data_IF_988218619929
#
_entry.id   IF_988218619929
#
_cell.length_a   1.000
_cell.length_b   1.000
_cell.length_c   1.000
_cell.angle_alpha   90.00
_cell.angle_beta   90.00
_cell.angle_gamma   90.00
#
_symmetry.space_group_name_H-M   'P 1'
#
loop_
_entity.id
_entity.type
_entity.pdbx_description
1 polymer ?
#
# COMPACT_ATOMS: atom_id res chain seq x y z
N UNK A 1 22.97 19.32 15.42
CA UNK A 1 22.93 18.10 16.10
C UNK A 1 23.82 17.08 15.10
N UNK A 2 25.04 16.44 15.16
CA UNK A 2 25.93 15.92 14.79
C UNK A 2 25.02 14.55 14.02
N UNK A 3 24.81 14.44 12.68
CA UNK A 3 23.64 13.63 12.21
C UNK A 3 22.55 13.51 12.36
N UNK A 4 21.83 14.67 12.15
CA UNK A 4 20.79 15.38 11.90
C UNK A 4 19.95 14.77 10.73
N UNK A 5 19.01 13.87 10.87
CA UNK A 5 18.18 13.19 9.56
C UNK A 5 17.84 14.63 8.70
N UNK A 6 18.06 14.38 7.16
CA UNK A 6 17.69 15.35 6.51
C UNK A 6 16.14 15.58 6.46
N UNK A 7 16.12 17.25 6.72
CA UNK A 7 15.07 17.55 6.65
C UNK A 7 14.71 17.85 5.27
N UNK A 8 13.06 17.44 5.09
CA UNK A 8 12.35 17.28 3.15
C UNK A 8 11.93 18.54 3.07
N UNK A 9 10.95 19.24 4.12
CA UNK A 9 10.22 20.26 4.14
C UNK A 9 10.07 21.08 5.30
N UNK A 10 9.88 21.99 5.28
CA UNK A 10 9.55 23.10 6.86
C UNK A 10 8.60 23.88 6.21
N UNK A 11 7.08 23.81 7.16
CA UNK A 11 5.81 24.65 6.90
C UNK A 11 5.58 24.78 8.31
N UNK A 12 4.54 26.31 8.40
CA UNK A 12 4.01 26.83 9.56
C UNK A 12 3.08 25.07 10.13
N UNK A 13 2.89 25.06 11.25
CA UNK A 13 2.16 24.15 12.08
C UNK A 13 1.09 24.78 12.27
N UNK A 14 -0.51 24.37 12.66
CA UNK A 14 -1.75 24.81 12.90
C UNK A 14 -1.23 25.39 14.20
N UNK A 15 -0.53 25.21 15.04
CA UNK A 15 -0.30 25.79 16.54
C UNK A 15 0.53 26.89 16.14
N UNK A 16 -0.40 28.25 16.69
CA UNK A 16 0.99 28.96 16.38
C UNK A 16 2.30 29.73 17.12
N UNK A 17 3.19 29.42 16.78
CA UNK A 17 4.52 29.50 16.93
C UNK A 17 5.35 28.03 16.86
N UNK A 18 4.48 27.24 16.31
CA UNK A 18 5.29 25.46 16.24
C UNK A 18 5.09 25.94 14.53
N UNK A 19 6.78 25.33 14.17
CA UNK A 19 6.29 24.91 12.61
C UNK A 19 6.76 23.25 12.55
N UNK A 20 6.31 22.79 11.77
CA UNK A 20 6.08 21.40 11.26
C UNK A 20 7.64 21.30 10.37
N UNK A 21 8.13 20.08 10.86
CA UNK A 21 8.87 19.26 10.02
C UNK A 21 8.77 18.35 9.28
N UNK A 22 9.12 18.03 8.13
CA UNK A 22 8.77 16.71 7.54
C UNK A 22 10.09 15.84 7.52
N UNK A 23 10.74 15.11 7.80
CA UNK A 23 11.68 14.15 7.90
C UNK A 23 10.93 12.79 7.32
N UNK A 24 11.31 12.49 5.93
CA UNK A 24 10.81 11.51 4.96
C UNK A 24 9.16 11.22 5.14
N UNK A 25 8.57 10.29 5.85
CA UNK A 25 7.05 9.93 5.86
C UNK A 25 7.04 10.71 7.12
N UNK A 26 7.71 10.93 8.22
CA UNK A 26 7.54 11.17 9.68
C UNK A 26 7.24 13.15 9.55
N UNK A 27 6.73 12.86 10.57
CA UNK A 27 6.30 14.81 10.95
C UNK A 27 6.69 15.25 12.71
N UNK A 28 7.61 16.30 12.66
CA UNK A 28 8.24 16.63 13.64
C UNK A 28 7.98 18.13 14.11
N UNK A 29 8.33 18.63 14.93
CA UNK A 29 7.70 20.13 15.73
C UNK A 29 9.07 20.80 15.77
N UNK A 30 8.83 22.10 15.63
CA UNK A 30 10.11 22.97 16.56
C UNK A 30 9.56 24.13 16.61
N UNK A 31 10.53 25.14 16.90
CA UNK A 31 10.18 26.46 17.48
C UNK A 31 10.62 27.44 15.91
N UNK A 32 10.12 28.40 15.77
CA UNK A 32 10.44 28.74 14.77
C UNK A 32 12.42 29.53 14.17
N UNK A 33 12.93 29.44 15.51
CA UNK A 33 14.39 29.76 15.23
C UNK A 33 15.44 28.15 15.32
N UNK A 34 14.14 27.13 15.29
CA UNK A 34 14.60 25.85 15.05
C UNK A 34 16.19 25.03 16.73
N UNK A 35 15.49 25.61 17.44
CA UNK A 35 17.20 25.73 18.89
C UNK A 35 16.16 24.77 19.29
N UNK A 36 14.79 24.18 19.31
CA UNK A 36 14.03 23.26 20.14
C UNK A 36 13.57 21.98 19.00
N UNK A 37 13.60 20.51 19.36
CA UNK A 37 12.91 19.55 18.37
C UNK A 37 11.86 18.97 19.45
N UNK A 38 10.58 18.84 18.88
CA UNK A 38 9.78 18.39 19.77
C UNK A 38 9.02 16.87 18.88
N UNK A 39 9.10 15.85 19.49
CA UNK A 39 8.67 14.98 19.19
C UNK A 39 7.19 13.87 19.91
N UNK A 40 6.33 14.15 19.27
CA UNK A 40 4.42 13.91 19.24
C UNK A 40 3.95 14.61 18.25
N UNK A 41 2.36 14.60 18.71
CA UNK A 41 1.39 14.59 17.87
C UNK A 41 0.47 15.99 18.35
N UNK A 42 -0.11 16.58 17.35
CA UNK A 42 -1.30 17.65 17.62
C UNK A 42 -2.35 16.96 17.09
N UNK A 43 -3.14 17.41 18.34
CA UNK A 43 -4.51 17.19 18.82
C UNK A 43 -5.55 18.19 18.31
N UNK A 44 -6.27 18.21 17.68
CA UNK A 44 -7.18 19.33 17.53
C UNK A 44 -8.64 18.80 18.36
N UNK A 45 -8.79 19.29 19.42
CA UNK A 45 -9.55 19.00 20.73
C UNK A 45 -10.90 19.66 20.21
N UNK A 46 -11.11 20.21 19.83
CA UNK A 46 -12.31 20.86 19.25
C UNK A 46 -13.39 20.18 18.00
N UNK A 47 -12.35 19.44 17.04
CA UNK A 47 -12.25 18.85 15.74
C UNK A 47 -12.37 17.09 16.16
N UNK A 48 -11.65 16.78 17.88
CA UNK A 48 -11.48 15.63 17.85
C UNK A 48 -10.35 14.77 16.71
N UNK A 49 -9.26 15.52 16.44
CA UNK A 49 -8.78 15.36 15.08
C UNK A 49 -6.73 15.30 15.32
N UNK A 50 -6.70 13.71 15.18
CA UNK A 50 -4.96 14.22 15.13
C UNK A 50 -4.80 14.62 13.73
N UNK A 51 -4.21 16.00 13.86
CA UNK A 51 -3.32 16.65 12.66
C UNK A 51 -2.50 16.30 12.01
N UNK A 52 -1.48 15.90 12.90
CA UNK A 52 -0.34 14.80 12.44
C UNK A 52 -0.77 13.65 12.21
N UNK A 53 -1.41 12.57 12.15
CA UNK A 53 -1.57 11.68 11.41
C UNK A 53 -2.55 12.02 10.16
N UNK A 54 -3.43 13.00 9.86
CA UNK A 54 -3.96 13.37 8.59
C UNK A 54 -2.58 13.88 8.30
N UNK A 55 -1.66 14.74 8.18
CA UNK A 55 -0.68 15.28 7.40
C UNK A 55 0.54 13.93 7.10
N UNK A 56 0.95 13.10 8.13
CA UNK A 56 1.03 11.87 7.38
C UNK A 56 0.63 10.99 6.60
N UNK A 57 -0.65 10.96 6.57
CA UNK A 57 -1.92 10.35 5.94
C UNK A 57 -1.71 10.85 4.31
N UNK A 58 -1.66 12.44 4.37
CA UNK A 58 -1.19 13.06 3.15
C UNK A 58 0.17 12.77 2.49
N UNK A 59 1.30 13.14 3.25
CA UNK A 59 2.63 12.82 2.84
C UNK A 59 2.65 10.93 2.01
N UNK A 60 1.94 10.58 2.56
CA UNK A 60 1.88 8.74 2.10
C UNK A 60 1.05 8.70 1.20
N UNK A 61 0.44 9.48 0.33
CA UNK A 61 -0.96 9.45 -0.29
C UNK A 61 -0.07 9.06 -1.84
N UNK A 62 -0.28 7.74 -2.52
CA UNK A 62 0.27 7.34 -3.38
C UNK A 62 -0.73 7.66 -4.41
N UNK A 63 -0.10 8.03 -6.25
CA UNK A 63 -1.06 8.59 -6.77
C UNK A 63 -1.54 7.03 -7.58
N UNK A 64 -2.74 6.43 -7.39
CA UNK A 64 -2.81 5.52 -7.81
C UNK A 64 -2.99 4.98 -9.03
N UNK A 65 -2.98 6.34 -9.76
CA UNK A 65 -3.41 6.53 -11.36
C UNK A 65 -2.14 5.91 -12.18
N UNK A 66 -0.80 6.39 -11.53
CA UNK A 66 0.48 6.09 -11.71
C UNK A 66 1.02 5.14 -11.36
N UNK A 67 0.47 4.22 -10.66
CA UNK A 67 0.76 2.55 -10.76
C UNK A 67 0.87 2.32 -11.69
N UNK A 68 1.89 1.40 -12.29
CA UNK A 68 2.07 0.67 -13.52
C UNK A 68 1.71 -0.93 -13.80
N UNK A 69 0.26 -0.81 -13.46
CA UNK A 69 -0.81 -1.82 -13.53
C UNK A 69 -0.03 -3.11 -15.17
N UNK A 70 0.36 -2.66 -15.33
CA UNK A 70 0.56 -3.37 -16.10
C UNK A 70 1.78 -4.97 -15.49
N UNK A 71 2.19 -4.14 -14.67
CA UNK A 71 3.41 -5.15 -14.16
C UNK A 71 2.42 -6.02 -12.27
N UNK A 72 0.96 -5.40 -12.67
CA UNK A 72 0.23 -6.60 -11.73
C UNK A 72 -0.44 -7.68 -12.01
N UNK A 73 -0.24 -8.54 -11.35
CA UNK A 73 -1.51 -9.04 -11.94
C UNK A 73 -2.88 -8.99 -11.64
N UNK A 74 -3.99 -9.13 -12.58
CA UNK A 74 -5.10 -8.66 -12.12
C UNK A 74 -6.31 -9.85 -12.69
N UNK A 75 -7.00 -9.36 -11.74
CA UNK A 75 -8.69 -10.29 -11.42
C UNK A 75 -9.38 -9.50 -10.78
N UNK A 76 -10.68 -10.07 -10.87
CA UNK A 76 -12.02 -9.00 -11.33
C UNK A 76 -13.28 -10.26 -10.84
N UNK A 77 -14.08 -9.66 -9.55
CA UNK A 77 -15.08 -9.98 -9.42
C UNK A 77 -16.35 -9.32 -9.36
N UNK A 78 -17.42 -9.75 -9.84
CA UNK A 78 -18.84 -9.00 -10.48
C UNK A 78 -18.50 -7.91 -11.61
N UNK A 79 -19.07 -6.83 -11.69
CA UNK A 79 -18.42 -5.50 -12.82
C UNK A 79 -17.19 -4.74 -12.70
N UNK A 80 -16.46 -5.04 -11.35
CA UNK A 80 -14.89 -5.02 -11.21
C UNK A 80 -14.84 -3.46 -11.25
N UNK A 81 -16.09 -2.83 -10.73
CA UNK A 81 -16.08 -1.05 -10.78
C UNK A 81 -15.43 -0.56 -9.70
N UNK A 82 -15.28 -1.12 -8.68
CA UNK A 82 -14.38 -0.48 -7.53
C UNK A 82 -12.67 -1.48 -7.50
N UNK A 83 -11.58 -0.09 -7.59
CA UNK A 83 -10.25 -0.79 -8.20
C UNK A 83 -9.33 -0.61 -6.84
N UNK A 84 -8.66 -1.71 -6.59
CA UNK A 84 -7.81 -1.81 -5.67
C UNK A 84 -6.00 -2.34 -5.78
N UNK A 85 -5.33 -1.59 -5.25
CA UNK A 85 -4.03 -2.37 -5.71
C UNK A 85 -3.58 -2.96 -3.89
N UNK A 86 -2.62 -3.96 -4.53
CA UNK A 86 -2.69 -4.82 -3.12
C UNK A 86 -0.68 -5.21 -3.68
N UNK A 87 -0.13 -4.98 -3.08
CA UNK A 87 1.21 -5.50 -2.94
C UNK A 87 1.80 -6.50 -1.89
N UNK A 88 2.19 -7.74 -2.59
CA UNK A 88 2.07 -9.48 -2.15
C UNK A 88 2.92 -9.75 -2.26
N UNK A 89 3.13 -10.97 -1.30
CA UNK A 89 3.74 -11.91 -1.58
C UNK A 89 3.43 -13.45 -1.19
N UNK A 90 3.92 -14.19 -2.21
CA UNK A 90 3.41 -15.58 -1.94
C UNK A 90 3.20 -16.45 -0.56
N UNK A 91 4.07 -15.94 0.03
CA UNK A 91 4.43 -16.91 1.62
C UNK A 91 3.58 -16.05 2.68
N UNK A 92 3.09 -14.88 2.18
CA UNK A 92 2.19 -13.77 3.00
C UNK A 92 1.12 -14.36 3.72
N UNK A 93 1.18 -14.92 5.19
CA UNK A 93 -0.09 -15.69 5.53
C UNK A 93 -1.23 -14.59 5.38
N UNK A 94 -1.12 -13.75 5.88
CA UNK A 94 -2.21 -12.15 6.08
C UNK A 94 -2.44 -11.99 4.71
N UNK A 95 -1.70 -12.11 3.74
CA UNK A 95 -2.48 -11.91 2.41
C UNK A 95 -2.95 -13.37 1.92
N UNK A 96 -2.68 -14.43 2.48
CA UNK A 96 -3.43 -15.73 1.86
C UNK A 96 -4.89 -15.57 2.76
N UNK A 97 -4.81 -14.97 3.93
CA UNK A 97 -6.04 -14.86 4.51
C UNK A 97 -7.09 -13.23 3.46
N UNK A 98 -6.41 -12.32 3.08
CA UNK A 98 -7.01 -11.22 2.53
C UNK A 98 -6.95 -11.30 1.34
N UNK A 99 -6.83 -12.68 0.14
CA UNK A 99 -7.23 -13.32 -0.76
C UNK A 99 -8.80 -14.12 -0.29
N UNK A 100 -8.80 -14.34 0.37
CA UNK A 100 -10.03 -14.65 1.35
C UNK A 100 -11.13 -14.05 1.37
N UNK A 101 -10.87 -13.28 1.93
CA UNK A 101 -11.70 -12.23 2.61
C UNK A 101 -12.18 -11.65 1.05
N UNK A 102 -11.11 -11.66 -0.17
CA UNK A 102 -11.65 -10.60 -1.59
C UNK A 102 -13.09 -11.12 -2.26
N UNK A 103 -12.85 -12.40 -2.05
CA UNK A 103 -13.68 -13.84 -2.75
C UNK A 103 -15.32 -13.47 -2.40
N UNK A 104 -15.58 -12.63 -1.24
CA UNK A 104 -16.90 -12.38 -0.30
C UNK A 104 -17.08 -10.63 -1.11
N UNK A 105 -16.21 -10.35 -1.70
CA UNK A 105 -16.41 -8.86 -2.48
C UNK A 105 -17.19 -9.02 -3.63
N UNK A 106 -17.90 -8.38 -3.73
CA UNK A 106 -18.39 -7.79 -5.27
C UNK A 106 -17.74 -6.96 -5.86
N UNK A 107 -18.11 -6.99 -7.05
CA UNK A 107 -18.02 -5.64 -7.78
C UNK A 107 -16.28 -4.99 -7.89
N UNK A 108 -15.11 -5.83 -7.52
CA UNK A 108 -13.76 -5.41 -7.13
C UNK A 108 -12.46 -6.24 -8.52
N UNK A 109 -11.95 -5.07 -8.77
CA UNK A 109 -10.56 -5.45 -9.15
C UNK A 109 -9.78 -5.28 -8.90
N UNK A 110 -8.68 -6.50 -8.64
CA UNK A 110 -7.62 -6.28 -7.89
C UNK A 110 -6.12 -6.74 -8.67
N UNK A 111 -5.43 -5.12 -8.52
CA UNK A 111 -4.14 -5.17 -9.14
C UNK A 111 -2.99 -5.65 -7.61
N UNK A 112 -2.49 -7.06 -8.22
CA UNK A 112 -1.85 -7.69 -7.34
C UNK A 112 -0.37 -7.64 -7.91
N UNK A 113 0.34 -6.91 -7.25
CA UNK A 113 1.67 -6.14 -7.61
C UNK A 113 3.00 -7.41 -6.62
N UNK A 114 3.47 -8.21 -7.09
CA UNK A 114 3.82 -9.35 -6.43
C UNK A 114 5.51 -8.55 -5.76
N UNK A 115 5.83 -8.77 -4.54
CA UNK A 115 6.66 -8.37 -4.01
C UNK A 115 7.71 -9.57 -3.33
N UNK A 116 8.59 -10.30 -3.71
CA UNK A 116 9.46 -11.68 -2.67
C UNK A 116 9.72 -10.85 -1.64
N UNK A 117 9.53 -10.33 -0.46
CA UNK A 117 10.22 -9.70 0.65
C UNK A 117 10.40 -10.68 1.74
N UNK A 118 9.83 -11.93 1.86
CA UNK A 118 9.89 -12.92 3.31
C UNK A 118 10.88 -13.89 3.16
N UNK A 119 11.44 -13.74 1.83
CA UNK A 119 12.64 -14.50 2.22
C UNK A 119 12.30 -16.17 1.53
N UNK A 120 12.97 -17.04 1.85
CA UNK A 120 12.66 -18.52 1.42
C UNK A 120 12.43 -18.70 -0.03
N UNK A 121 11.43 -19.47 0.16
CA UNK A 121 11.02 -19.92 -1.76
C UNK A 121 10.01 -18.62 -2.17
N UNK A 122 9.78 -17.56 -2.22
CA UNK A 122 9.06 -16.20 -1.82
C UNK A 122 9.73 -15.64 -3.40
N UNK A 123 11.01 -16.18 -3.84
CA UNK A 123 11.35 -14.73 -5.53
C UNK A 123 11.01 -16.13 -6.54
N UNK A 124 11.16 -17.63 -6.25
CA UNK A 124 10.95 -18.75 -7.09
C UNK A 124 9.61 -18.54 -7.26
N UNK A 125 8.82 -18.87 -6.23
CA UNK A 125 7.24 -18.84 -5.63
C UNK A 125 6.65 -17.44 -7.05
N UNK A 126 7.15 -16.44 -6.50
CA UNK A 126 6.87 -15.08 -7.39
C UNK A 126 6.65 -15.34 -8.75
N UNK A 127 8.34 -16.00 -9.11
CA UNK A 127 8.73 -16.17 -10.47
C UNK A 127 7.57 -16.74 -11.66
N UNK A 128 7.50 -18.66 -10.54
CA UNK A 128 6.88 -19.28 -10.97
C UNK A 128 5.07 -18.57 -11.48
N UNK A 129 4.76 -17.76 -10.64
CA UNK A 129 3.16 -17.08 -10.41
C UNK A 129 3.30 -16.06 -11.66
N UNK A 130 3.99 -15.22 -11.84
CA UNK A 130 3.95 -14.33 -12.89
C UNK A 130 4.64 -15.06 -14.11
N UNK A 131 5.09 -15.68 -14.27
CA UNK A 131 5.99 -16.92 -15.62
C UNK A 131 4.63 -17.76 -16.09
N UNK A 132 3.45 -17.57 -15.18
CA UNK A 132 2.76 -18.91 -15.57
C UNK A 132 1.68 -18.69 -17.03
N UNK A 133 1.22 -19.11 -17.61
CA UNK A 133 0.44 -19.12 -18.86
C UNK A 133 -0.81 -18.27 -17.99
N UNK A 134 -1.47 -18.52 -16.85
CA UNK A 134 -2.19 -17.34 -16.14
C UNK A 134 -1.79 -17.07 -14.89
N UNK A 135 -1.00 -16.18 -14.81
CA UNK A 135 -0.40 -15.30 -13.47
C UNK A 135 -1.67 -15.23 -12.05
N UNK A 136 -2.53 -14.76 -12.61
CA UNK A 136 -3.84 -14.25 -12.16
C UNK A 136 -4.49 -15.57 -11.45
N UNK A 137 -4.72 -16.69 -12.20
CA UNK A 137 -5.17 -18.06 -11.53
C UNK A 137 -4.58 -18.44 -10.72
N UNK A 138 -3.17 -18.57 -11.44
CA UNK A 138 -1.85 -19.26 -10.53
C UNK A 138 -1.50 -18.47 -8.87
N UNK A 139 -1.67 -17.44 -9.08
CA UNK A 139 -2.16 -16.60 -7.99
C UNK A 139 -3.16 -17.25 -6.71
N UNK A 140 -4.05 -17.01 -7.30
CA UNK A 140 -5.34 -17.53 -6.29
C UNK A 140 -5.36 -18.56 -6.18
N UNK A 141 -4.78 -19.80 -6.98
CA UNK A 141 -4.76 -21.20 -6.68
C UNK A 141 -3.94 -21.48 -5.61
N UNK A 142 -3.02 -20.85 -5.70
CA UNK A 142 -1.68 -21.14 -4.72
C UNK A 142 -2.21 -20.27 -3.00
N UNK A 143 -3.39 -18.94 -3.50
CA UNK A 143 -3.39 -18.48 -2.39
C UNK A 143 -4.78 -18.58 -1.09
N UNK A 144 -5.38 -19.45 -2.52
CA UNK A 144 -6.87 -19.74 -2.14
C UNK A 144 -6.70 -21.19 -1.47
N UNK A 145 -6.31 -21.97 -2.31
CA UNK A 145 -5.92 -23.55 -2.37
C UNK A 145 -4.54 -24.38 -1.89
N UNK A 146 -3.68 -23.78 -2.03
CA UNK A 146 -2.05 -23.80 -1.86
C UNK A 146 -1.87 -25.27 -2.87
N UNK A 147 -2.51 -24.70 -3.96
CA UNK A 147 -2.25 -25.34 -5.23
C UNK A 147 -0.40 -24.96 -5.59
N UNK A 148 0.41 -25.75 -5.81
CA UNK A 148 2.18 -24.98 -5.77
C UNK A 148 2.22 -24.63 -7.71
N UNK A 149 2.73 -23.38 -7.72
CA UNK A 149 2.95 -22.98 -9.11
C UNK A 149 3.42 -23.62 -9.71
N UNK A 150 3.38 -23.77 -11.16
CA UNK A 150 4.08 -24.80 -12.04
C UNK A 150 5.71 -24.23 -11.98
N UNK A 151 6.69 -24.95 -12.98
CA UNK A 151 7.85 -24.51 -13.10
C UNK A 151 7.82 -22.82 -14.12
N UNK A 152 8.32 -21.95 -13.71
CA UNK A 152 8.48 -20.96 -14.87
C UNK A 152 8.43 -21.39 -16.15
N UNK A 153 7.57 -20.91 -16.87
CA UNK A 153 7.98 -20.87 -18.40
C UNK A 153 9.63 -20.44 -19.44
N UNK A 154 10.38 -21.80 -19.88
CA UNK A 154 11.64 -21.08 -20.24
C UNK A 154 12.04 -19.65 -21.25
N UNK A 155 12.66 -18.39 -20.67
CA UNK A 155 12.67 -17.54 -21.58
C UNK A 155 11.54 -16.65 -21.21
N UNK A 156 10.93 -16.66 -19.84
CA UNK A 156 9.97 -15.25 -19.45
C UNK A 156 10.73 -14.18 -19.04
N UNK A 157 10.02 -13.08 -19.52
CA UNK A 157 10.71 -12.04 -18.54
C UNK A 157 10.04 -11.95 -17.48
N UNK A 158 10.83 -11.69 -16.33
CA UNK A 158 10.18 -11.40 -14.88
C UNK A 158 10.72 -9.93 -15.05
N UNK A 159 11.21 -9.04 -15.42
CA UNK A 159 11.60 -7.82 -14.87
C UNK A 159 10.55 -6.95 -14.15
N UNK A 160 9.48 -7.49 -14.43
CA UNK A 160 7.63 -6.52 -13.42
C UNK A 160 8.30 -6.82 -12.24
N UNK A 161 8.62 -8.21 -11.72
CA UNK A 161 8.81 -8.47 -10.06
C UNK A 161 10.22 -7.18 -9.78
N UNK A 162 11.34 -6.90 -10.10
CA UNK A 162 11.91 -5.96 -9.93
C UNK A 162 11.43 -4.50 -9.95
N UNK A 163 10.54 -4.40 -11.02
CA UNK A 163 10.29 -3.19 -10.82
C UNK A 163 9.18 -2.66 -10.09
N UNK A 164 8.23 -3.86 -9.23
CA UNK A 164 7.32 -3.68 -8.00
C UNK A 164 8.75 -3.48 -6.89
N UNK A 165 9.48 -4.55 -7.07
CA UNK A 165 10.47 -4.00 -5.89
C UNK A 165 10.58 -2.98 -5.56
N UNK A 166 11.22 -2.19 -6.88
CA UNK A 166 11.68 -0.87 -6.48
C UNK A 166 10.32 0.02 -6.25
N UNK A 167 9.33 0.14 -7.15
CA UNK A 167 7.76 0.49 -6.88
C UNK A 167 7.77 0.93 -4.97
N UNK A 168 7.75 -0.87 -4.14
CA UNK A 168 7.49 -1.02 -3.19
C UNK A 168 8.67 -0.01 -2.36
N UNK A 169 9.70 0.19 -2.47
CA UNK A 169 10.30 0.39 -1.49
C UNK A 169 10.52 2.15 -2.02
N UNK A 170 9.95 2.58 -3.37
CA UNK A 170 9.92 4.28 -3.46
C UNK A 170 8.36 4.73 -2.53
N UNK A 171 7.98 3.65 -2.54
CA UNK A 171 6.69 4.10 -2.02
C UNK A 171 6.40 3.81 -0.14
N UNK A 172 7.39 3.26 0.06
CA UNK A 172 7.77 2.81 1.31
C UNK A 172 6.56 1.43 2.13
N UNK A 173 6.26 0.42 1.45
CA UNK A 173 5.71 -0.48 1.45
C UNK A 173 7.10 -1.61 2.85
N UNK A 174 6.13 -1.46 4.10
CA UNK A 174 6.95 -2.00 4.93
C UNK A 174 6.50 -3.33 4.99
N UNK A 175 5.52 -3.52 4.37
CA UNK A 175 4.48 -4.99 4.54
C UNK A 175 4.00 -5.61 4.00
N UNK A 176 3.62 -6.82 4.18
CA UNK A 176 2.43 -7.16 3.17
C UNK A 176 1.55 -7.94 4.06
N UNK A 177 0.02 -7.58 3.09
CA UNK A 177 -0.35 -6.93 2.40
C UNK A 177 -0.41 -5.68 2.58
N UNK A 178 0.04 -4.55 1.72
CA UNK A 178 -0.30 -3.10 1.84
C UNK A 178 -1.45 -3.02 0.39
N UNK A 179 -2.27 -2.32 0.72
CA UNK A 179 -3.38 -2.24 -0.05
C UNK A 179 -3.14 -0.47 -0.05
N UNK A 180 -4.05 -0.45 -1.70
CA UNK A 180 -4.06 0.77 -2.21
C UNK A 180 -5.52 1.40 -2.44
N UNK A 181 -5.92 1.92 -1.92
CA UNK A 181 -6.79 2.83 -2.45
C UNK A 181 -7.13 3.54 -3.46
N UNK A 182 -8.09 4.07 -4.48
CA UNK A 182 -8.10 5.02 -5.95
C UNK A 182 -7.63 6.62 -5.21
N UNK A 183 -8.14 6.85 -3.96
CA UNK A 183 -7.93 7.77 -3.48
C UNK A 183 -6.61 8.49 -3.21
N UNK A 184 -5.42 7.13 -3.34
CA UNK A 184 -4.28 7.18 -2.91
C UNK A 184 -3.92 6.92 -1.73
N UNK A 185 -4.93 6.48 -0.52
CA UNK A 185 -5.06 6.24 0.47
C UNK A 185 -4.61 5.08 1.08
N UNK A 186 -3.68 4.02 1.97
CA UNK A 186 -2.98 2.93 2.62
C UNK A 186 -4.09 2.59 3.46
N UNK A 187 -4.79 1.08 3.52
CA UNK A 187 -5.20 0.34 4.79
C UNK A 187 -3.40 -0.43 4.90
N UNK A 188 -3.13 -0.22 6.21
CA UNK A 188 -2.08 -1.09 6.25
C UNK A 188 -2.04 -2.20 6.57
N UNK A 189 -1.76 -3.67 6.19
CA UNK A 189 -1.93 -5.12 6.47
C UNK A 189 -3.33 -5.35 6.33
N UNK A 190 -3.79 -6.52 6.13
CA UNK A 190 -4.85 -7.42 6.10
C UNK A 190 -6.15 -6.96 6.77
N UNK A 191 -6.85 -6.44 5.90
CA UNK A 191 -8.24 -6.36 6.66
C UNK A 191 -9.25 -7.08 6.10
N UNK A 192 -10.70 -7.30 7.10
CA UNK A 192 -11.60 -8.44 6.44
C UNK A 192 -12.74 -7.66 5.73
N UNK A 193 -13.65 -7.94 4.84
CA UNK A 193 -14.36 -7.86 4.13
C UNK A 193 -15.30 -6.40 3.99
N UNK A 194 -15.65 -6.59 5.68
CA UNK A 194 -16.62 -5.65 6.30
C UNK A 194 -15.38 -4.16 6.68
N UNK A 195 -14.40 -4.14 6.99
CA UNK A 195 -13.69 -2.86 6.62
C UNK A 195 -13.38 -2.11 5.20
N UNK A 196 -13.14 -3.34 4.50
CA UNK A 196 -12.49 -2.94 3.42
C UNK A 196 -13.99 -2.71 2.48
N UNK A 197 -14.87 -2.72 2.74
CA UNK A 197 -16.16 -2.43 2.45
C UNK A 197 -16.96 -1.43 2.61
N UNK A 198 -16.49 -0.73 3.73
CA UNK A 198 -16.64 0.18 4.58
C UNK A 198 -15.44 1.49 4.07
N UNK A 199 -14.42 1.20 3.68
CA UNK A 199 -13.35 1.98 3.54
C UNK A 199 -14.21 1.99 1.76
N UNK A 200 -14.53 1.30 0.67
CA UNK A 200 -14.66 1.16 -0.54
C UNK A 200 -15.61 2.70 -0.66
N UNK A 201 -16.52 2.33 0.55
CA UNK A 201 -18.49 2.71 0.05
C UNK A 201 -17.61 4.31 0.39
N UNK A 202 -16.79 4.89 1.71
CA UNK A 202 -16.43 6.27 1.28
C UNK A 202 -15.65 6.54 0.30
N UNK A 203 -14.91 5.89 -0.22
CA UNK A 203 -14.27 6.41 -1.84
C UNK A 203 -15.53 6.84 -2.48
N UNK A 204 -16.57 6.04 -2.39
CA UNK A 204 -17.59 5.81 -3.69
C UNK A 204 -18.54 7.45 -3.42
N UNK A 205 -18.65 7.37 -1.65
CA UNK A 205 -19.35 8.69 -1.07
C UNK A 205 -18.46 10.22 -1.34
N UNK A 206 -17.26 10.06 -1.28
CA UNK A 206 -16.21 11.56 -1.50
C UNK A 206 -16.22 11.82 -3.06
N UNK A 207 -15.99 10.86 -3.96
CA UNK A 207 -15.90 11.18 -5.20
C UNK A 207 -17.68 11.43 -6.20
N UNK A 208 -18.69 11.23 -5.38
CA UNK A 208 -19.87 12.07 -5.74
C UNK A 208 -19.82 12.94 -5.27
N UNK A 209 -19.23 13.15 -4.67
CA UNK A 209 -19.54 14.60 -3.89
C UNK A 209 -18.46 15.89 -4.43
N UNK A 210 -17.81 15.15 -5.60
CA UNK A 210 -16.68 15.85 -6.10
C UNK A 210 -16.99 16.50 -7.66
#
# INVERSE_FOLDING_TARGET
MPNAPKVDEVRPSPVPGLWELRIGNEVRYTDPTGSFLIEGEIFDLKAKKNLTEERVTQINRVDFSALPFKDALVWKNGSGKRRIAVFADPNCGYCKRFEKSLQEMKDVTVYTFLIPILGGDSPEKTRAIWCAKDGANTWLAWMLRGEMPPKPAAGCDDGAIERNLALSRKIHVNGTPAILLEDGNRIPGAVGPVELEKRLQALAAAASKS
#
